data_IF_767273129585
#
_entry.id   IF_767273129585
#
_cell.length_a   1.000
_cell.length_b   1.000
_cell.length_c   1.000
_cell.angle_alpha   90.00
_cell.angle_beta   90.00
_cell.angle_gamma   90.00
#
_symmetry.space_group_name_H-M   'P 1'
#
loop_
_entity.id
_entity.type
_entity.pdbx_description
1 polymer ?
#
# COMPACT_ATOMS: atom_id res chain seq x y z
N UNK A 1 76.76 1.40 14.01
CA UNK A 1 75.55 1.33 14.90
C UNK A 1 74.65 2.29 14.29
N UNK A 2 74.59 3.32 13.72
CA UNK A 2 73.66 4.34 12.71
C UNK A 2 73.05 3.56 11.58
N UNK A 3 73.54 2.78 11.14
CA UNK A 3 72.92 2.31 9.96
C UNK A 3 72.25 0.92 10.28
N UNK A 4 72.17 0.51 11.41
CA UNK A 4 71.51 -0.95 11.71
C UNK A 4 70.43 -0.22 12.23
N UNK A 5 70.42 0.83 13.13
CA UNK A 5 69.26 1.33 13.93
C UNK A 5 68.49 1.98 13.04
N UNK A 6 68.96 1.81 11.81
CA UNK A 6 67.90 2.74 10.81
C UNK A 6 67.39 1.50 10.45
N UNK A 7 68.03 0.65 9.83
CA UNK A 7 67.51 -0.54 9.17
C UNK A 7 66.19 -1.55 10.14
N UNK A 8 66.48 -1.66 11.41
CA UNK A 8 65.72 -2.51 12.12
C UNK A 8 64.18 -1.40 12.27
N UNK A 9 64.30 0.11 12.40
CA UNK A 9 62.92 1.19 11.99
C UNK A 9 62.43 1.01 10.98
N UNK A 10 62.88 0.70 9.76
CA UNK A 10 62.25 0.49 8.57
C UNK A 10 61.58 -0.84 8.77
N UNK A 11 61.92 -1.90 8.84
CA UNK A 11 61.61 -3.23 8.94
C UNK A 11 60.64 -3.15 9.98
N UNK A 12 60.63 -2.77 11.62
CA UNK A 12 59.71 -2.09 12.28
C UNK A 12 57.93 -1.57 11.46
N UNK A 13 58.50 -0.35 10.80
CA UNK A 13 57.12 0.30 9.83
C UNK A 13 56.86 -0.47 8.76
N UNK A 14 57.78 -0.90 8.43
CA UNK A 14 56.78 -2.21 7.17
C UNK A 14 56.05 -3.29 7.83
N UNK A 15 56.80 -3.73 8.94
CA UNK A 15 55.71 -4.75 9.56
C UNK A 15 54.56 -4.28 10.05
N UNK A 16 54.39 -3.17 11.18
CA UNK A 16 52.93 -2.25 11.25
C UNK A 16 52.29 -1.83 9.93
N UNK A 17 52.77 -1.63 8.91
CA UNK A 17 51.90 -1.15 7.65
C UNK A 17 51.23 -2.49 7.56
N UNK A 18 52.18 -4.04 7.18
CA UNK A 18 51.40 -4.88 6.52
C UNK A 18 50.49 -5.11 7.31
N UNK A 19 50.38 -5.05 8.85
CA UNK A 19 49.72 -6.17 9.68
C UNK A 19 48.14 -5.07 9.58
N UNK A 20 48.05 -3.98 9.71
CA UNK A 20 47.44 -2.78 9.65
C UNK A 20 46.86 -3.10 8.29
N UNK A 21 46.96 -3.01 6.95
CA UNK A 21 46.48 -3.70 5.69
C UNK A 21 45.41 -4.64 6.11
N UNK A 22 46.65 -5.91 6.36
CA UNK A 22 45.51 -7.06 6.79
C UNK A 22 44.64 -6.96 7.68
N UNK A 23 44.58 -6.18 8.63
CA UNK A 23 43.36 -6.11 9.65
C UNK A 23 42.06 -5.13 9.11
N UNK A 24 42.47 -4.33 8.00
CA UNK A 24 42.07 -3.45 7.59
C UNK A 24 41.04 -4.28 6.34
N UNK A 25 41.90 -5.07 5.67
CA UNK A 25 41.01 -6.31 4.75
C UNK A 25 40.24 -7.51 5.16
N UNK A 26 40.42 -7.52 6.48
CA UNK A 26 39.72 -8.49 7.52
C UNK A 26 38.49 -7.96 7.54
N UNK A 27 38.57 -6.36 8.30
CA UNK A 27 37.19 -5.82 8.52
C UNK A 27 36.28 -5.61 7.40
N UNK A 28 37.14 -5.46 6.17
CA UNK A 28 36.13 -5.16 4.82
C UNK A 28 35.20 -6.48 4.43
N UNK A 29 35.93 -7.45 4.69
CA UNK A 29 35.62 -8.95 4.06
C UNK A 29 34.34 -9.43 5.15
N UNK A 30 34.77 -8.79 6.65
CA UNK A 30 33.20 -9.07 7.45
C UNK A 30 32.46 -8.55 7.05
N UNK A 31 32.03 -6.73 6.68
CA UNK A 31 31.06 -5.93 6.43
C UNK A 31 30.98 -6.87 5.26
N UNK A 32 31.35 -6.75 4.57
CA UNK A 32 30.66 -7.17 3.10
C UNK A 32 29.92 -8.64 2.88
N UNK A 33 30.69 -9.26 4.45
CA UNK A 33 30.25 -10.72 4.16
C UNK A 33 28.31 -10.38 5.16
N UNK A 34 28.37 -9.38 6.31
CA UNK A 34 27.12 -9.43 6.85
C UNK A 34 26.26 -8.45 5.84
N UNK A 35 26.86 -7.38 5.30
CA UNK A 35 25.63 -6.81 4.24
C UNK A 35 25.15 -7.82 3.23
N UNK A 36 25.58 -9.02 2.56
CA UNK A 36 25.48 -10.01 2.03
C UNK A 36 24.19 -10.84 2.57
N UNK A 37 24.80 -10.91 3.48
CA UNK A 37 23.79 -12.11 4.06
C UNK A 37 22.86 -11.30 4.62
N UNK A 38 22.09 -10.07 5.23
CA UNK A 38 21.53 -9.23 5.66
C UNK A 38 20.62 -8.69 3.87
N UNK A 39 21.28 -8.71 3.24
CA UNK A 39 20.22 -8.75 1.45
C UNK A 39 19.99 -9.71 1.00
N UNK A 40 20.65 -11.30 1.51
CA UNK A 40 19.61 -12.67 1.42
C UNK A 40 18.58 -12.73 2.28
N UNK A 41 18.54 -12.36 3.57
CA UNK A 41 17.20 -12.22 4.47
C UNK A 41 16.36 -11.25 4.41
N UNK A 42 16.45 -10.35 3.72
CA UNK A 42 15.40 -9.23 3.25
C UNK A 42 14.98 -9.60 1.65
N UNK A 43 15.83 -10.88 1.03
CA UNK A 43 15.18 -11.31 -0.63
C UNK A 43 14.14 -12.80 0.12
N UNK A 44 14.49 -13.37 1.25
CA UNK A 44 13.89 -14.35 1.56
C UNK A 44 12.36 -14.11 2.01
N UNK A 45 12.55 -13.00 2.94
CA UNK A 45 11.51 -12.29 3.46
C UNK A 45 10.66 -11.86 2.64
N UNK A 46 10.79 -11.01 1.32
CA UNK A 46 10.09 -10.54 0.66
C UNK A 46 9.56 -11.69 0.00
N UNK A 47 10.39 -12.29 -0.41
CA UNK A 47 9.72 -14.03 -1.12
C UNK A 47 8.59 -14.68 -0.53
N UNK A 48 9.07 -14.75 0.71
CA UNK A 48 8.36 -15.42 1.77
C UNK A 48 7.25 -14.69 2.03
N UNK A 49 7.03 -13.75 2.00
CA UNK A 49 5.58 -12.40 2.28
C UNK A 49 4.88 -12.82 0.56
N UNK A 50 5.53 -12.40 -0.63
CA UNK A 50 4.57 -12.61 -1.65
C UNK A 50 4.34 -14.45 -1.98
N UNK A 51 4.72 -15.05 -1.68
CA UNK A 51 3.99 -16.44 -1.34
C UNK A 51 2.88 -16.51 -0.17
N UNK A 52 3.02 -16.01 0.81
CA UNK A 52 1.77 -15.91 1.69
C UNK A 52 0.63 -14.87 0.43
N UNK A 53 1.28 -13.53 0.59
CA UNK A 53 0.09 -12.97 -0.53
C UNK A 53 -0.51 -13.76 -1.78
N UNK A 54 0.28 -14.52 -2.45
CA UNK A 54 -0.36 -15.14 -3.18
C UNK A 54 -1.44 -17.03 -2.90
N UNK A 55 -1.13 -17.35 -1.67
CA UNK A 55 -1.90 -18.48 -1.59
C UNK A 55 -3.27 -17.85 -0.63
N UNK A 56 -2.99 -16.41 -0.05
CA UNK A 56 -4.22 -16.07 0.67
C UNK A 56 -5.06 -15.90 -0.39
N UNK A 57 -4.54 -15.39 -1.77
CA UNK A 57 -5.32 -14.79 -2.93
C UNK A 57 -5.81 -16.06 -3.74
N UNK A 58 -4.92 -17.14 -3.62
CA UNK A 58 -5.87 -18.61 -4.03
C UNK A 58 -7.04 -18.64 -3.76
N UNK A 59 -6.93 -18.82 -1.63
CA UNK A 59 -7.45 -19.20 -0.94
C UNK A 59 -9.22 -18.41 -0.68
N UNK A 60 -8.81 -17.12 -1.13
CA UNK A 60 -9.93 -16.18 -1.32
C UNK A 60 -11.16 -16.83 -2.96
N UNK A 61 -10.08 -16.98 -3.76
CA UNK A 61 -10.89 -17.49 -4.83
C UNK A 61 -11.00 -18.69 -5.21
N UNK A 62 -10.73 -19.47 -4.12
CA UNK A 62 -11.87 -20.89 -3.83
C UNK A 62 -12.96 -20.56 -3.10
N UNK A 63 -13.02 -19.40 -2.32
CA UNK A 63 -14.36 -19.44 -1.28
C UNK A 63 -15.60 -18.67 -1.92
N UNK A 64 -15.66 -18.28 -3.23
CA UNK A 64 -16.55 -18.03 -4.14
C UNK A 64 -17.64 -18.75 -4.71
N UNK A 65 -18.49 -18.99 -3.84
CA UNK A 65 -20.06 -19.20 -4.66
C UNK A 65 -20.97 -18.15 -4.69
N UNK A 66 -21.59 -17.60 -5.26
CA UNK A 66 -22.95 -16.85 -5.48
C UNK A 66 -21.78 -15.36 -5.88
N UNK A 67 -21.93 -14.50 -7.09
CA UNK A 67 -21.38 -12.98 -7.26
C UNK A 67 -22.68 -12.64 -7.55
N UNK A 68 -22.58 -11.28 -6.67
CA UNK A 68 -23.42 -10.01 -7.32
C UNK A 68 -22.74 -9.27 -8.31
N UNK A 69 -23.14 -8.52 -8.82
CA UNK A 69 -22.31 -7.15 -10.03
C UNK A 69 -21.14 -7.28 -9.88
N UNK A 70 -20.16 -7.49 -10.73
CA UNK A 70 -18.34 -7.17 -10.55
C UNK A 70 -17.45 -8.23 -10.01
N UNK A 71 -18.24 -9.27 -9.85
CA UNK A 71 -18.09 -10.49 -9.25
C UNK A 71 -17.21 -10.25 -7.76
N UNK A 72 -18.73 -9.28 -7.16
CA UNK A 72 -18.51 -9.33 -5.54
C UNK A 72 -19.26 -10.58 -4.80
N UNK A 73 -18.35 -10.63 -3.74
CA UNK A 73 -19.18 -11.61 -2.80
C UNK A 73 -20.82 -11.12 -2.18
N UNK A 74 -21.41 -11.86 -2.01
CA UNK A 74 -23.40 -12.05 -1.58
C UNK A 74 -23.10 -10.65 -0.41
N UNK A 75 -23.85 -9.75 0.06
CA UNK A 75 -23.93 -9.46 1.19
C UNK A 75 -25.04 -9.57 1.98
N UNK A 76 -25.20 -10.44 3.20
CA UNK A 76 -26.36 -10.77 4.08
C UNK A 76 -27.34 -9.58 4.79
N UNK A 77 -28.11 -9.12 5.05
CA UNK A 77 -28.94 -8.63 5.68
C UNK A 77 -27.91 -7.82 7.05
N UNK A 78 -27.53 -9.45 7.81
CA UNK A 78 -27.00 -8.99 9.33
C UNK A 78 -26.10 -8.07 8.92
N UNK A 79 -24.83 -8.30 7.92
CA UNK A 79 -24.01 -7.40 8.03
C UNK A 79 -24.16 -5.74 7.41
N UNK A 80 -25.37 -5.63 7.16
CA UNK A 80 -25.98 -4.33 6.63
C UNK A 80 -26.61 -3.50 7.73
N UNK A 81 -26.79 -4.22 8.37
CA UNK A 81 -27.23 -3.49 9.80
C UNK A 81 -26.04 -3.30 10.63
N UNK A 82 -24.85 -3.51 10.90
CA UNK A 82 -23.72 -3.29 11.17
C UNK A 82 -23.76 -1.55 11.50
N UNK A 83 -23.74 -1.17 12.79
CA UNK A 83 -23.92 0.20 13.71
C UNK A 83 -22.92 1.13 12.94
N UNK A 84 -21.94 0.39 12.93
CA UNK A 84 -20.86 1.53 12.27
C UNK A 84 -21.22 1.90 11.30
N UNK A 85 -22.03 1.38 10.32
CA UNK A 85 -22.63 1.96 9.42
C UNK A 85 -23.22 2.86 9.03
N UNK A 86 -23.64 3.54 10.15
CA UNK A 86 -24.64 4.73 10.34
C UNK A 86 -24.31 5.91 9.83
N UNK A 87 -25.41 6.15 8.74
CA UNK A 87 -24.65 7.28 7.91
C UNK A 87 -24.84 7.44 6.78
N UNK A 88 -24.31 5.85 6.06
CA UNK A 88 -24.20 5.52 4.81
C UNK A 88 -25.19 4.92 3.97
N UNK A 89 -25.26 5.84 2.88
CA UNK A 89 -26.53 4.83 1.68
C UNK A 89 -26.60 3.87 1.62
N UNK A 90 -27.75 3.41 1.56
CA UNK A 90 -27.98 1.38 1.31
C UNK A 90 -26.70 0.97 0.75
N UNK A 91 -26.77 1.57 -1.05
CA UNK A 91 -25.65 1.57 -1.64
C UNK A 91 -24.64 1.57 -1.32
N UNK A 92 -23.90 2.29 -0.79
CA UNK A 92 -22.55 2.22 -0.10
C UNK A 92 -22.17 1.21 0.96
N UNK A 93 -23.03 0.83 2.04
CA UNK A 93 -23.28 -0.02 2.65
C UNK A 93 -22.66 -1.36 1.91
N UNK A 94 -23.66 -1.71 1.39
CA UNK A 94 -23.75 -2.95 0.26
C UNK A 94 -22.14 -2.82 -0.47
N UNK A 95 -21.59 -1.94 -0.98
CA UNK A 95 -20.36 -1.69 -1.74
C UNK A 95 -18.86 -1.74 -0.51
N UNK A 96 -19.27 -1.31 0.43
CA UNK A 96 -18.70 -1.48 1.68
C UNK A 96 -18.02 -2.99 2.15
N UNK A 97 -19.14 -3.85 2.30
CA UNK A 97 -19.55 -5.04 2.49
C UNK A 97 -18.36 -5.69 1.84
N UNK A 98 -19.01 -5.61 0.22
CA UNK A 98 -18.92 -6.84 -0.69
C UNK A 98 -17.45 -6.59 -0.87
N UNK A 99 -16.62 -4.75 -1.02
CA UNK A 99 -15.22 -4.88 -1.49
C UNK A 99 -14.40 -5.14 -0.30
N UNK A 100 -14.84 -5.11 0.98
CA UNK A 100 -14.30 -5.44 2.27
C UNK A 100 -13.75 -7.07 2.04
N UNK A 101 -15.03 -7.77 1.87
CA UNK A 101 -14.64 -9.43 2.13
C UNK A 101 -13.78 -9.54 0.98
N UNK A 102 -14.28 -9.03 -0.30
CA UNK A 102 -13.41 -9.33 -1.52
C UNK A 102 -11.68 -8.94 -1.29
N UNK A 103 -10.84 -7.79 -0.97
CA UNK A 103 -9.96 -7.68 -0.71
C UNK A 103 -9.10 -7.80 0.53
N UNK A 104 -10.31 -9.05 1.64
CA UNK A 104 -9.43 -8.43 3.01
C UNK A 104 -9.68 -7.34 3.86
N UNK A 105 -10.26 -6.24 3.49
CA UNK A 105 -10.15 -5.45 4.46
C UNK A 105 -10.68 -5.29 5.37
N UNK A 106 -10.24 -4.68 6.33
CA UNK A 106 -10.73 -4.66 7.74
C UNK A 106 -11.37 -3.50 8.89
N UNK A 107 -10.28 -2.31 8.07
CA UNK A 107 -10.61 -0.98 8.89
C UNK A 107 -10.80 0.11 7.79
N UNK A 108 -11.39 1.13 8.46
CA UNK A 108 -12.35 1.69 7.47
C UNK A 108 -12.41 3.52 8.10
N UNK A 109 -12.71 4.22 7.60
CA UNK A 109 -13.19 5.58 7.87
C UNK A 109 -14.45 5.98 6.95
N UNK A 110 -15.96 6.67 7.58
CA UNK A 110 -16.95 6.22 6.91
C UNK A 110 -17.56 7.55 6.90
N UNK A 111 -18.80 7.44 7.36
CA UNK A 111 -19.21 8.83 7.47
C UNK A 111 -18.90 9.90 8.75
N UNK A 112 -18.77 10.79 8.45
CA UNK A 112 -18.20 11.90 8.95
C UNK A 112 -19.22 13.40 8.55
N UNK A 113 -19.55 13.58 9.39
CA UNK A 113 -20.45 14.81 9.67
C UNK A 113 -19.38 15.94 9.56
N UNK A 114 -20.06 16.85 8.79
CA UNK A 114 -19.03 18.69 8.03
C UNK A 114 -17.91 18.05 7.44
N UNK A 115 -17.48 16.76 6.87
CA UNK A 115 -16.29 16.68 6.22
C UNK A 115 -16.99 16.53 4.21
N UNK A 116 -17.34 17.58 4.29
CA UNK A 116 -17.62 18.20 3.12
C UNK A 116 -16.43 18.32 1.56
N UNK A 117 -16.60 17.86 0.78
CA UNK A 117 -15.63 17.48 -0.31
C UNK A 117 -16.11 18.48 -2.13
N UNK A 118 -16.83 19.06 -1.26
CA UNK A 118 -17.75 19.87 -2.41
C UNK A 118 -18.45 19.16 -3.27
N UNK A 119 -18.01 17.86 -3.71
CA UNK A 119 -18.60 16.98 -4.59
C UNK A 119 -20.46 16.48 -4.41
N UNK A 120 -20.52 16.56 -3.38
CA UNK A 120 -22.54 16.00 -2.89
C UNK A 120 -21.87 14.53 -2.68
N UNK A 121 -20.70 13.98 -2.79
CA UNK A 121 -20.43 12.54 -2.80
C UNK A 121 -19.41 12.13 -1.91
N UNK A 122 -19.12 13.24 -1.14
CA UNK A 122 -18.09 12.62 0.47
C UNK A 122 -18.70 11.61 1.42
N UNK A 123 -17.48 11.85 1.97
CA UNK A 123 -18.30 11.46 3.63
C UNK A 123 -19.38 11.70 4.12
N UNK A 124 -19.45 12.98 4.07
CA UNK A 124 -20.78 13.89 4.97
C UNK A 124 -22.01 13.48 4.08
N UNK A 125 -21.83 12.99 2.94
CA UNK A 125 -23.65 12.71 2.20
C UNK A 125 -23.52 10.93 2.40
N UNK A 126 -22.59 10.59 2.83
CA UNK A 126 -22.98 8.95 3.48
C UNK A 126 -22.16 8.20 2.02
N UNK A 127 -21.91 8.76 1.33
CA UNK A 127 -21.64 7.81 -0.68
C UNK A 127 -19.74 8.01 -0.36
N UNK A 128 -18.75 8.10 0.47
CA UNK A 128 -17.66 7.62 0.11
C UNK A 128 -17.49 6.85 1.18
N UNK A 129 -16.53 5.95 1.27
CA UNK A 129 -15.70 5.06 2.30
C UNK A 129 -14.14 5.16 1.93
N UNK A 130 -13.57 5.19 2.67
CA UNK A 130 -11.74 4.98 2.95
C UNK A 130 -10.98 3.90 3.62
N UNK A 131 -11.06 2.91 2.01
CA UNK A 131 -10.43 1.33 2.65
C UNK A 131 -9.54 1.68 3.15
N UNK A 132 -9.02 1.33 4.60
CA UNK A 132 -7.67 1.39 5.15
C UNK A 132 -6.34 -0.07 4.68
N UNK A 133 -5.57 0.59 4.04
CA UNK A 133 -4.82 -0.49 3.50
C UNK A 133 -3.30 0.37 3.98
N UNK A 134 -2.15 -0.75 4.15
CA UNK A 134 -0.58 -0.88 4.43
C UNK A 134 -0.82 0.42 3.18
N UNK A 135 0.48 1.54 3.72
CA UNK A 135 1.47 2.74 3.00
C UNK A 135 1.75 1.98 1.56
N UNK A 136 1.31 2.34 0.17
CA UNK A 136 1.34 1.98 -1.14
C UNK A 136 1.19 0.23 -1.53
N UNK A 137 0.20 0.02 -0.52
CA UNK A 137 0.74 -1.36 -0.60
C UNK A 137 -0.03 -1.98 -1.93
N UNK A 138 0.59 -3.31 -2.28
CA UNK A 138 -0.22 -4.30 -3.28
C UNK A 138 -1.69 -4.11 -3.27
N UNK A 139 -2.51 -4.38 -1.50
CA UNK A 139 -3.52 -4.59 -1.79
C UNK A 139 -4.21 -3.25 -2.24
N UNK A 140 -3.77 -1.98 -1.77
CA UNK A 140 -4.47 -0.83 -2.11
C UNK A 140 -4.30 -1.07 -3.66
N UNK A 141 -3.58 -1.09 -4.61
CA UNK A 141 -3.20 -1.47 -5.79
C UNK A 141 -4.29 -2.44 -6.76
N UNK A 142 -4.15 -3.43 -6.31
CA UNK A 142 -5.62 -4.47 -6.39
C UNK A 142 -6.81 -3.86 -6.20
N UNK A 143 -6.96 -3.37 -5.35
CA UNK A 143 -9.03 -2.77 -5.28
C UNK A 143 -8.68 -1.63 -6.06
N UNK A 144 -7.99 -0.48 -6.03
CA UNK A 144 -7.92 0.60 -7.13
C UNK A 144 -7.57 -0.02 -8.54
N UNK A 145 -7.68 -1.08 -9.07
CA UNK A 145 -7.28 -1.59 -10.61
C UNK A 145 -8.88 -2.09 -10.28
N UNK A 146 -9.14 -3.09 -9.29
CA UNK A 146 -10.47 -3.38 -9.93
C UNK A 146 -11.54 -2.78 -9.85
N UNK A 147 -11.99 -1.79 -8.87
CA UNK A 147 -12.19 -0.12 -8.76
C UNK A 147 -12.75 0.59 -10.36
N UNK A 148 -11.52 0.88 -10.81
CA UNK A 148 -11.41 1.54 -12.33
C UNK A 148 -12.16 0.45 -13.52
N UNK A 149 -11.88 -0.85 -13.33
CA UNK A 149 -12.68 -1.70 -14.23
C UNK A 149 -13.93 -1.60 -14.31
N UNK A 150 -14.64 -1.45 -13.05
CA UNK A 150 -15.82 -1.75 -12.40
C UNK A 150 -16.53 -0.56 -12.21
N UNK A 151 -16.29 0.57 -12.51
CA UNK A 151 -16.84 2.16 -11.75
C UNK A 151 -18.54 2.12 -12.30
N UNK A 152 -18.81 1.44 -13.31
CA UNK A 152 -20.30 1.78 -13.68
C UNK A 152 -20.63 0.73 -13.24
N UNK A 153 -20.81 -1.10 -13.24
CA UNK A 153 -21.23 -1.62 -12.18
C UNK A 153 -21.47 -1.63 -11.00
N UNK A 154 -20.11 -0.71 -10.40
CA UNK A 154 -20.49 -0.87 -9.06
C UNK A 154 -20.83 0.71 -8.40
N UNK A 155 -21.82 1.34 -9.78
CA UNK A 155 -21.57 2.87 -8.93
C UNK A 155 -20.93 3.70 -8.48
N UNK A 156 -19.39 3.46 -8.71
CA UNK A 156 -18.12 4.04 -8.44
C UNK A 156 -18.58 5.62 -9.17
N UNK A 157 -18.25 6.86 -8.47
CA UNK A 157 -18.18 7.87 -8.60
C UNK A 157 -16.62 8.69 -9.38
N UNK A 158 -16.41 8.14 -7.91
CA UNK A 158 -14.91 8.61 -7.88
C UNK A 158 -13.72 7.81 -6.84
N UNK A 159 -12.50 7.57 -7.95
CA UNK A 159 -11.77 6.66 -6.25
C UNK A 159 -10.14 7.68 -6.68
N UNK A 160 -9.52 8.02 -5.23
CA UNK A 160 -8.22 8.80 -4.66
C UNK A 160 -7.25 7.42 -4.14
N UNK A 161 -6.09 7.36 -4.73
CA UNK A 161 -5.04 6.49 -4.15
C UNK A 161 -3.98 7.14 -4.94
N UNK A 162 -2.91 6.95 -3.70
CA UNK A 162 -1.75 7.64 -4.05
C UNK A 162 -1.20 9.00 -4.66
N UNK A 163 -2.22 10.41 -3.81
CA UNK A 163 -2.07 11.06 -4.65
C UNK A 163 -2.45 11.60 -6.04
N UNK A 164 -3.53 10.57 -6.29
CA UNK A 164 -3.84 10.41 -8.12
C UNK A 164 -5.70 10.11 -7.07
N UNK A 165 -6.08 10.99 -8.38
CA UNK A 165 -7.70 11.19 -8.41
C UNK A 165 -8.18 10.46 -9.93
N UNK A 166 -9.35 9.58 -9.85
CA UNK A 166 -9.37 8.74 -11.01
C UNK A 166 -10.83 9.13 -10.62
N UNK A 167 -11.62 9.62 -12.29
CA UNK A 167 -13.07 9.35 -12.43
C UNK A 167 -12.96 9.44 -13.92
N UNK A 168 -14.34 8.55 -14.55
CA UNK A 168 -14.87 8.92 -15.87
C UNK A 168 -14.91 9.96 -16.67
N UNK A 169 -15.02 11.13 -15.66
CA UNK A 169 -15.45 12.21 -16.71
C UNK A 169 -14.18 13.08 -16.30
N UNK A 170 -13.60 14.04 -17.05
CA UNK A 170 -12.61 15.08 -17.26
C UNK A 170 -13.41 16.11 -16.15
N UNK A 171 -12.06 16.41 -15.16
CA UNK A 171 -11.93 17.25 -13.66
C UNK A 171 -11.38 17.82 -13.51
N UNK A 172 -11.07 18.69 -12.39
CA UNK A 172 -10.41 19.76 -12.37
C UNK A 172 -8.64 19.40 -12.00
N UNK A 173 -8.01 18.01 -11.90
CA UNK A 173 -7.01 17.60 -12.04
C UNK A 173 -6.31 17.11 -13.51
N UNK A 174 -7.44 16.92 -14.38
CA UNK A 174 -7.15 15.81 -15.59
C UNK A 174 -8.32 15.45 -16.58
N UNK A 175 -7.86 14.58 -17.82
CA UNK A 175 -8.96 14.35 -18.79
C UNK A 175 -9.29 12.84 -17.98
N UNK A 176 -10.42 12.58 -18.18
CA UNK A 176 -11.13 11.39 -17.95
C UNK A 176 -10.90 10.08 -18.16
N UNK A 177 -11.20 8.85 -17.65
CA UNK A 177 -10.58 7.63 -17.18
C UNK A 177 -9.15 7.73 -17.46
N UNK A 178 -8.28 8.35 -16.45
CA UNK A 178 -7.00 8.81 -16.32
C UNK A 178 -6.51 9.17 -14.95
N UNK A 179 -5.60 8.13 -14.39
CA UNK A 179 -4.83 8.44 -13.26
C UNK A 179 -4.16 9.91 -12.84
N UNK A 180 -4.60 11.11 -12.73
CA UNK A 180 -4.37 12.42 -12.43
C UNK A 180 -4.10 12.87 -10.73
N UNK A 181 -2.73 13.45 -11.16
CA UNK A 181 -1.76 13.76 -10.22
C UNK A 181 -2.73 14.93 -9.57
N UNK A 182 -2.68 14.72 -8.22
CA UNK A 182 -3.66 15.91 -7.37
C UNK A 182 -2.26 16.48 -6.60
N UNK A 183 -2.49 18.24 -5.93
CA UNK A 183 -1.75 18.64 -5.27
C UNK A 183 -1.30 17.69 -4.40
N UNK A 184 0.20 18.01 -4.22
CA UNK A 184 0.48 17.58 -2.79
C UNK A 184 -0.57 18.01 -1.43
N UNK A 185 -1.14 17.65 -0.24
CA UNK A 185 -1.87 18.06 0.44
C UNK A 185 -1.34 17.58 2.26
N UNK A 186 0.14 17.14 2.00
CA UNK A 186 0.98 16.99 3.40
C UNK A 186 0.54 16.13 4.07
N UNK A 187 1.74 14.50 4.13
CA UNK A 187 1.72 13.40 4.99
C UNK A 187 1.12 12.52 4.14
N UNK A 188 1.16 10.99 4.76
CA UNK A 188 0.31 10.03 3.76
C UNK A 188 -0.88 10.11 4.02
N UNK A 189 -1.45 10.26 4.76
CA UNK A 189 -3.01 10.44 4.82
C UNK A 189 -3.99 11.06 4.12
N UNK A 190 -3.54 13.20 3.71
CA UNK A 190 -3.71 14.30 3.28
C UNK A 190 -3.74 13.26 1.88
N UNK A 191 -2.73 12.50 1.80
CA UNK A 191 -2.39 12.12 0.21
C UNK A 191 -2.74 10.59 -0.16
N UNK A 192 -3.78 9.98 0.40
CA UNK A 192 -4.39 8.57 -0.01
C UNK A 192 -3.23 7.57 -0.01
N UNK A 193 -1.97 7.72 0.73
CA UNK A 193 -1.12 6.48 0.17
C UNK A 193 -1.25 5.51 1.50
N UNK A 194 -2.40 5.70 2.47
CA UNK A 194 -2.76 4.56 3.60
C UNK A 194 -4.23 4.21 3.74
N UNK A 195 -5.02 4.68 1.90
CA UNK A 195 -6.17 4.17 2.43
C UNK A 195 -6.64 3.96 0.44
N UNK A 196 -8.09 3.59 0.01
CA UNK A 196 -7.95 3.90 -1.33
C UNK A 196 -9.48 4.46 -0.72
N UNK A 197 -9.44 5.58 -1.42
CA UNK A 197 -11.27 6.45 -1.22
C UNK A 197 -11.57 6.53 -2.36
N UNK A 198 -13.07 6.12 -1.77
CA UNK A 198 -13.94 5.68 -3.31
C UNK A 198 -15.44 6.42 -2.63
N UNK A 199 -15.64 6.90 -3.55
CA UNK A 199 -17.12 7.72 -3.89
C UNK A 199 -17.96 7.09 -4.52
N UNK A 200 -19.20 6.78 -4.07
CA UNK A 200 -20.17 6.17 -4.81
C UNK A 200 -21.40 7.24 -5.13
N UNK A 201 -22.00 6.53 -6.62
CA UNK A 201 -23.40 7.63 -6.99
C UNK A 201 -24.27 7.35 -6.51
N UNK A 202 -25.27 7.95 -6.59
CA UNK A 202 -26.59 8.24 -5.88
C UNK A 202 -27.55 7.27 -6.42
#
# INVERSE_FOLDING_TARGET
KAVVDAKLKQEAKAKEAETKAADEKLKQEAEAKKAAELKAKQEADAKAKAEKEAAAKKEAEAKQATTVAGGLPEVTAAELADPAMNGLTPHTKKMKVALAKKFGITSFSLFREGDDDGTGHGHNSGMAVDFMVPVSSAQGDQLAEYLTKHMDELGVYYIIWKQRFYMPQQNIYGPANTWNIMPNRGGITANHYDHVHVSFKK
#
